data_IF_634473181101
#
_entry.id   IF_634473181101
#
_cell.length_a   1.000
_cell.length_b   1.000
_cell.length_c   1.000
_cell.angle_alpha   90.00
_cell.angle_beta   90.00
_cell.angle_gamma   90.00
#
_symmetry.space_group_name_H-M   'P 1'
#
loop_
_entity.id
_entity.type
_entity.pdbx_description
1 polymer ?
#
# COMPACT_ATOMS: atom_id res chain seq x y z
N UNK A 1 3.65 -53.34 -6.37
CA UNK A 1 2.44 -52.83 -6.63
C UNK A 1 1.86 -51.72 -5.47
N UNK A 2 1.36 -52.51 -3.98
CA UNK A 2 1.16 -52.04 -3.20
C UNK A 2 2.36 -51.18 -2.51
N UNK A 3 3.43 -51.76 -2.49
CA UNK A 3 4.71 -51.17 -1.60
C UNK A 3 4.83 -49.45 -2.62
N UNK A 4 4.54 -49.65 -3.75
CA UNK A 4 4.95 -48.40 -4.60
C UNK A 4 3.24 -47.50 -4.40
N UNK A 5 2.29 -47.79 -4.22
CA UNK A 5 0.96 -46.93 -3.75
C UNK A 5 0.98 -46.90 -2.28
N UNK A 6 1.69 -47.49 -1.13
CA UNK A 6 2.18 -46.60 0.03
C UNK A 6 3.01 -45.52 -0.22
N UNK A 7 4.42 -45.85 -0.86
CA UNK A 7 5.32 -44.46 -0.67
C UNK A 7 4.65 -43.69 -1.25
N UNK A 8 3.84 -43.75 -2.40
CA UNK A 8 3.41 -42.64 -3.27
C UNK A 8 2.10 -42.00 -2.81
N UNK A 9 1.39 -42.34 -1.49
CA UNK A 9 0.23 -42.00 -0.49
C UNK A 9 1.47 -41.18 0.25
N UNK A 10 1.80 -41.56 1.03
CA UNK A 10 3.02 -40.97 1.71
C UNK A 10 3.83 -39.59 1.49
N UNK A 11 4.13 -39.15 0.10
CA UNK A 11 4.72 -38.18 -0.40
C UNK A 11 3.73 -37.26 -0.92
N UNK A 12 2.26 -37.85 -0.79
CA UNK A 12 0.91 -37.27 -1.32
C UNK A 12 0.73 -36.75 0.13
N UNK A 13 0.72 -36.99 1.46
CA UNK A 13 0.61 -36.60 2.79
C UNK A 13 1.63 -35.54 3.15
N UNK A 14 3.31 -35.91 3.02
CA UNK A 14 4.25 -34.77 3.10
C UNK A 14 3.45 -33.74 2.10
N UNK A 15 3.13 -33.63 1.08
CA UNK A 15 3.28 -32.30 -0.17
C UNK A 15 1.49 -31.86 0.83
N UNK A 16 0.60 -32.04 1.14
CA UNK A 16 -0.34 -31.48 1.51
C UNK A 16 0.14 -31.24 2.86
N UNK A 17 0.98 -31.69 3.93
CA UNK A 17 1.57 -31.16 5.35
C UNK A 17 2.25 -29.90 5.04
N UNK A 18 3.17 -30.22 3.85
CA UNK A 18 4.05 -28.34 3.73
C UNK A 18 2.53 -27.47 3.02
N UNK A 19 1.95 -27.94 1.94
CA UNK A 19 0.66 -26.70 1.81
C UNK A 19 0.42 -26.24 2.40
N UNK A 20 -0.03 -26.92 3.83
CA UNK A 20 -0.73 -26.37 5.05
C UNK A 20 -0.01 -25.53 5.59
N UNK A 21 1.42 -25.82 5.98
CA UNK A 21 2.26 -24.52 6.74
C UNK A 21 2.33 -23.28 5.56
N UNK A 22 2.65 -23.65 4.76
CA UNK A 22 2.80 -22.62 3.59
C UNK A 22 1.19 -21.28 3.90
N UNK A 23 -0.03 -22.46 3.96
CA UNK A 23 -0.86 -21.52 4.26
C UNK A 23 -1.37 -20.69 6.09
N UNK A 24 -0.57 -21.15 6.55
CA UNK A 24 -0.87 -20.85 8.02
C UNK A 24 0.58 -19.62 7.86
N UNK A 25 1.33 -19.52 6.93
CA UNK A 25 1.91 -18.64 6.81
C UNK A 25 1.75 -17.56 5.81
N UNK A 26 0.74 -17.79 4.65
CA UNK A 26 0.16 -16.82 4.00
C UNK A 26 -0.77 -16.15 5.13
N UNK A 27 -1.61 -17.00 5.87
CA UNK A 27 -2.91 -16.48 6.82
C UNK A 27 -1.69 -15.35 7.43
N UNK A 28 -0.82 -15.40 8.29
CA UNK A 28 0.03 -14.50 8.79
C UNK A 28 0.29 -13.30 8.03
N UNK A 29 0.98 -13.51 6.94
CA UNK A 29 0.92 -12.51 6.28
C UNK A 29 -0.02 -11.36 5.59
N UNK A 30 -1.07 -12.38 5.27
CA UNK A 30 -2.33 -11.53 5.18
C UNK A 30 -2.33 -10.41 6.49
N UNK A 31 -2.89 -10.67 7.48
CA UNK A 31 -2.91 -10.44 8.62
C UNK A 31 -2.50 -8.44 9.25
N UNK A 32 -0.93 -9.27 8.74
CA UNK A 32 0.20 -8.10 8.77
C UNK A 32 0.05 -6.87 7.26
N UNK A 33 -0.60 -7.68 6.53
CA UNK A 33 -0.96 -6.49 5.18
C UNK A 33 -2.24 -5.89 5.32
N UNK A 34 -3.39 -6.60 5.96
CA UNK A 34 -4.45 -6.13 6.74
C UNK A 34 -3.92 -4.70 8.01
N UNK A 35 -2.96 -5.30 8.68
CA UNK A 35 -2.60 -4.03 9.87
C UNK A 35 -2.20 -2.97 9.20
N UNK A 36 -1.03 -3.20 8.43
CA UNK A 36 -0.41 -1.83 7.39
C UNK A 36 -1.26 -1.32 6.78
N UNK A 37 -2.22 -1.96 5.99
CA UNK A 37 -3.29 -0.87 5.00
C UNK A 37 -4.50 -0.28 6.20
N UNK A 38 -4.92 -0.54 7.59
CA UNK A 38 -5.35 0.23 8.35
C UNK A 38 -4.69 1.32 8.97
N UNK A 39 -3.44 1.23 8.93
CA UNK A 39 -2.17 2.19 9.68
C UNK A 39 -2.29 3.21 8.27
N UNK A 40 -2.15 3.05 7.08
CA UNK A 40 -1.65 4.03 6.34
C UNK A 40 -3.30 4.51 5.72
N UNK A 41 -4.28 4.45 6.23
CA UNK A 41 -5.62 4.57 6.01
C UNK A 41 -5.35 6.03 7.12
N UNK A 42 -5.01 5.62 8.34
CA UNK A 42 -5.22 6.39 9.98
C UNK A 42 -3.94 7.25 9.47
N UNK A 43 -3.34 7.20 8.80
CA UNK A 43 -1.84 8.16 8.33
C UNK A 43 -2.18 9.43 7.27
N UNK A 44 -2.73 8.37 6.68
CA UNK A 44 -3.60 9.40 5.22
C UNK A 44 -4.53 10.50 5.71
N UNK A 45 -5.37 9.98 6.75
CA UNK A 45 -6.24 11.01 7.69
C UNK A 45 -5.64 12.42 8.21
N UNK A 46 -4.59 11.83 8.87
CA UNK A 46 -3.65 12.68 9.70
C UNK A 46 -3.41 13.82 8.86
N UNK A 47 -2.21 13.01 7.54
CA UNK A 47 -1.60 13.77 6.80
C UNK A 47 -2.58 14.66 6.21
N UNK A 48 -4.08 14.36 5.91
CA UNK A 48 -5.25 15.58 5.64
C UNK A 48 -5.12 16.60 6.28
N UNK A 49 -5.32 15.98 7.70
CA UNK A 49 -6.06 17.19 8.66
C UNK A 49 -4.33 18.21 8.73
N UNK A 50 -3.14 17.48 8.57
CA UNK A 50 -2.31 18.69 8.18
C UNK A 50 -1.93 19.63 7.05
N UNK A 51 -2.38 19.01 6.28
CA UNK A 51 -2.50 19.53 4.87
C UNK A 51 -3.78 20.99 5.18
N UNK A 52 -4.74 20.29 5.76
CA UNK A 52 -5.74 21.57 5.61
C UNK A 52 -5.20 22.77 6.48
N UNK A 53 -4.61 22.49 7.99
CA UNK A 53 -4.13 23.56 8.58
C UNK A 53 -3.07 24.26 8.29
N UNK A 54 -2.07 23.35 7.44
CA UNK A 54 -1.39 24.21 6.60
C UNK A 54 -1.83 25.03 5.51
N UNK A 55 -2.77 24.34 4.86
CA UNK A 55 -3.51 25.66 3.61
C UNK A 55 -4.46 26.91 4.51
N UNK A 56 -5.04 26.55 5.56
CA UNK A 56 -5.38 27.45 6.53
C UNK A 56 -4.66 28.60 6.55
N UNK A 57 -3.55 28.49 6.87
CA UNK A 57 -1.76 29.21 7.75
C UNK A 57 -1.57 29.86 6.59
N UNK A 58 -1.54 29.07 5.42
CA UNK A 58 -1.09 29.86 4.19
C UNK A 58 -1.99 30.99 3.73
N UNK A 59 -3.13 30.57 3.85
CA UNK A 59 -4.30 31.88 3.31
C UNK A 59 -4.25 33.17 4.29
N UNK A 60 -4.42 33.03 5.34
CA UNK A 60 -4.03 33.55 6.44
C UNK A 60 -2.92 34.77 6.38
N UNK A 61 -1.72 34.06 5.41
CA UNK A 61 -0.64 34.67 4.99
C UNK A 61 -0.70 35.38 3.87
N UNK A 62 -1.27 34.81 3.45
CA UNK A 62 -2.02 35.32 1.86
C UNK A 62 -2.59 36.88 1.93
N UNK A 63 -3.95 36.53 2.89
CA UNK A 63 -4.77 37.75 3.20
C UNK A 63 -3.56 38.92 4.05
N UNK A 64 -2.93 38.86 5.31
CA UNK A 64 -2.27 39.50 5.75
C UNK A 64 -1.20 40.12 4.78
N UNK A 65 -0.50 39.45 3.62
CA UNK A 65 -0.13 40.01 2.59
C UNK A 65 -0.40 40.97 1.82
N UNK A 66 -1.91 41.03 1.80
CA UNK A 66 -2.60 42.13 0.80
C UNK A 66 -2.83 42.98 1.65
N UNK A 67 -3.28 42.64 3.23
CA UNK A 67 -3.07 44.13 3.99
C UNK A 67 -2.32 44.87 4.00
N UNK A 68 -1.10 44.49 3.95
CA UNK A 68 0.55 45.06 4.10
C UNK A 68 0.27 45.85 2.48
N UNK A 69 0.09 45.25 1.49
CA UNK A 69 0.17 46.15 -0.01
C UNK A 69 -0.51 46.96 0.49
N UNK A 70 -1.92 46.87 0.81
CA UNK A 70 -2.82 48.04 0.45
C UNK A 70 -2.09 49.53 1.69
N UNK A 71 -1.25 49.07 2.76
CA UNK A 71 -1.06 49.96 3.71
C UNK A 71 0.33 50.55 2.79
N UNK A 72 0.89 49.83 2.06
CA UNK A 72 2.14 50.40 1.29
C UNK A 72 1.69 51.43 0.14
N UNK A 73 0.61 50.88 -0.54
CA UNK A 73 -0.02 51.87 -1.55
C UNK A 73 -0.45 53.33 -1.09
N UNK A 74 -1.13 53.15 0.23
CA UNK A 74 -1.38 54.44 0.94
C UNK A 74 0.07 55.48 1.28
N UNK A 75 1.36 54.86 2.02
CA UNK A 75 2.53 55.11 2.04
C UNK A 75 2.89 55.74 0.93
N UNK A 76 3.05 55.00 -0.34
CA UNK A 76 3.34 55.71 -1.70
C UNK A 76 2.51 57.29 -2.08
N UNK A 77 1.16 56.92 -1.99
CA UNK A 77 -0.06 58.06 -1.97
C UNK A 77 0.94 59.53 -1.15
N UNK A 78 1.01 59.35 0.05
CA UNK A 78 1.87 59.94 1.33
C UNK A 78 2.65 60.88 0.46
N UNK A 79 3.92 59.85 0.46
CA UNK A 79 4.98 60.24 -0.25
C UNK A 79 5.41 61.48 -1.43
N UNK A 80 4.08 60.45 -2.34
CA UNK A 80 4.23 61.74 -3.73
C UNK A 80 3.26 62.73 -3.66
N UNK A 81 1.97 62.99 -2.37
CA UNK A 81 1.74 63.86 -2.01
C UNK A 81 2.71 65.19 -1.32
N UNK A 82 3.58 64.52 -0.30
CA UNK A 82 4.54 64.73 0.51
C UNK A 82 5.63 65.60 -0.54
N UNK A 83 5.73 65.00 -1.82
CA UNK A 83 6.95 65.48 -2.68
C UNK A 83 6.04 66.59 -3.32
N UNK A 84 4.99 66.43 -3.26
CA UNK A 84 4.14 68.01 -4.24
C UNK A 84 4.14 68.82 -3.28
N UNK A 85 3.89 68.70 -2.06
CA UNK A 85 4.04 70.10 -0.69
C UNK A 85 5.32 70.44 -1.01
N UNK A 86 6.34 69.46 -0.62
CA UNK A 86 7.87 70.42 -0.76
C UNK A 86 8.28 71.26 -1.90
N UNK A 87 7.65 70.78 -2.87
CA UNK A 87 8.05 71.35 -4.46
C UNK A 87 7.38 72.84 -4.09
N UNK A 88 5.69 72.54 -3.88
CA UNK A 88 5.33 74.02 -3.65
C UNK A 88 6.18 75.05 -2.93
N UNK A 89 6.34 73.97 -1.34
CA UNK A 89 7.24 75.35 -0.85
C UNK A 89 8.95 75.52 -0.90
N UNK A 90 9.67 74.73 -2.02
CA UNK A 90 10.21 75.14 -2.68
C UNK A 90 10.16 76.04 -3.95
N UNK A 91 8.99 76.23 -4.31
CA UNK A 91 8.64 77.68 -5.39
C UNK A 91 8.37 78.79 -4.51
N UNK A 92 7.75 78.48 -3.20
CA UNK A 92 7.26 79.82 -2.68
C UNK A 92 8.76 80.60 -1.86
N UNK A 93 9.66 79.32 -1.71
CA UNK A 93 10.83 80.10 -1.12
C UNK A 93 11.37 80.40 -1.78
N UNK A 94 11.24 80.41 -2.90
CA UNK A 94 12.37 81.12 -4.06
C UNK A 94 11.39 82.33 -4.39
N UNK A 95 10.08 82.67 -4.47
CA UNK A 95 9.06 83.46 -4.42
C UNK A 95 9.76 84.56 -3.22
N UNK A 96 9.59 84.04 -2.09
CA UNK A 96 10.28 84.91 -0.86
C UNK A 96 11.38 85.63 -1.13
N UNK A 97 12.60 85.85 -2.00
CA UNK A 97 13.59 85.75 -2.28
C UNK A 97 14.57 85.08 -1.13
N UNK A 98 15.89 86.44 -0.63
CA UNK A 98 16.76 86.47 0.44
C UNK A 98 15.98 85.95 1.64
N UNK A 99 14.69 85.69 2.21
CA UNK A 99 14.34 86.33 3.29
C UNK A 99 13.49 84.49 3.49
N UNK A 100 13.54 83.82 2.07
CA UNK A 100 12.78 82.61 1.80
C UNK A 100 14.38 81.32 2.13
N UNK A 101 15.67 81.73 2.15
CA UNK A 101 16.73 80.79 1.80
C UNK A 101 16.50 79.21 3.05
N UNK A 102 16.27 79.87 4.18
CA UNK A 102 16.47 78.60 5.26
C UNK A 102 14.93 77.60 5.05
N UNK A 103 14.02 78.39 4.41
CA UNK A 103 12.60 77.30 3.84
C UNK A 103 13.08 76.45 2.68
N UNK A 104 13.75 77.20 2.02
CA UNK A 104 14.48 76.69 0.20
C UNK A 104 15.14 75.15 1.14
N UNK A 105 15.81 75.63 1.90
CA UNK A 105 16.99 74.29 2.34
C UNK A 105 15.63 73.27 3.00
N UNK A 106 14.96 73.84 3.80
CA UNK A 106 14.11 72.25 4.43
C UNK A 106 13.02 72.10 3.41
N UNK A 107 13.01 73.14 2.41
CA UNK A 107 11.79 72.08 1.50
C UNK A 107 12.74 71.24 0.60
N UNK A 108 13.73 71.13 0.27
CA UNK A 108 14.67 70.58 -0.59
C UNK A 108 15.06 69.04 0.16
N UNK A 109 15.34 69.14 1.59
CA UNK A 109 15.55 68.17 2.32
C UNK A 109 14.03 67.32 2.77
N UNK A 110 13.24 67.43 2.60
CA UNK A 110 11.78 67.27 2.48
C UNK A 110 11.54 66.58 1.52
N UNK A 111 11.88 66.89 0.18
CA UNK A 111 12.09 66.51 -1.04
C UNK A 111 12.29 65.24 -1.42
N UNK A 112 13.69 65.21 -0.83
CA UNK A 112 14.62 64.00 -1.18
C UNK A 112 14.49 62.85 -0.17
N UNK A 113 13.50 63.50 0.76
CA UNK A 113 12.88 62.44 1.82
C UNK A 113 11.94 61.49 1.32
N UNK A 114 10.98 62.41 0.82
CA UNK A 114 9.95 62.07 0.43
C UNK A 114 10.08 60.88 -1.08
N UNK A 115 11.23 61.38 -1.64
CA UNK A 115 11.68 60.46 -2.92
C UNK A 115 12.26 59.31 -2.32
N UNK A 116 12.90 59.11 -1.70
CA UNK A 116 13.76 58.19 -0.84
C UNK A 116 12.65 57.00 -0.46
N UNK A 117 11.11 57.39 0.30
CA UNK A 117 10.54 57.38 0.60
C UNK A 117 9.43 56.06 -0.36
N UNK A 118 9.83 56.87 -2.03
CA UNK A 118 9.02 56.25 -2.51
C UNK A 118 9.21 55.35 -2.93
N UNK A 119 10.99 55.37 -3.29
CA UNK A 119 11.92 54.07 -3.94
C UNK A 119 11.65 53.00 -2.80
N UNK A 120 11.64 53.00 -1.73
CA UNK A 120 11.78 52.34 -0.56
C UNK A 120 10.39 51.69 -0.52
N UNK A 121 9.37 52.48 -0.77
CA UNK A 121 8.13 51.59 -1.13
C UNK A 121 7.68 50.62 -2.02
N UNK A 122 8.66 51.40 -3.24
CA UNK A 122 8.67 50.60 -4.78
C UNK A 122 9.51 49.04 -4.12
N UNK A 123 10.49 49.10 -3.80
CA UNK A 123 11.18 47.78 -3.15
C UNK A 123 10.53 47.08 -2.32
N UNK A 124 9.53 47.57 -1.34
CA UNK A 124 8.72 46.66 -0.64
C UNK A 124 7.25 46.41 -0.81
N UNK A 125 7.12 46.82 -2.30
CA UNK A 125 5.81 47.14 -2.94
C UNK A 125 6.13 45.27 -4.14
N UNK A 126 7.44 45.03 -4.21
CA UNK A 126 8.01 44.50 -5.34
C UNK A 126 8.07 43.08 -4.14
N UNK A 127 8.59 43.20 -3.05
CA UNK A 127 8.59 41.91 -2.15
C UNK A 127 7.47 41.17 -2.01
N UNK A 128 6.76 42.22 -1.59
CA UNK A 128 5.28 41.47 -0.91
C UNK A 128 4.50 41.16 -2.34
N UNK A 129 4.52 41.26 -3.69
CA UNK A 129 4.33 40.51 -4.74
C UNK A 129 4.70 39.28 -4.86
N UNK A 130 6.26 39.69 -4.30
CA UNK A 130 6.74 37.82 -4.77
C UNK A 130 6.41 37.72 -3.54
N UNK A 131 5.77 37.61 -2.08
CA UNK A 131 5.30 36.76 -0.97
C UNK A 131 3.37 36.47 -1.79
N UNK A 132 3.33 37.20 -2.17
CA UNK A 132 1.65 37.32 -2.19
C UNK A 132 1.67 35.64 -3.58
N UNK A 133 2.85 35.38 -4.90
CA UNK A 133 3.30 34.72 -5.69
C UNK A 133 3.39 33.50 -5.35
N UNK A 134 4.19 33.56 -3.73
CA UNK A 134 5.04 32.28 -3.10
C UNK A 134 3.73 31.46 -2.33
N UNK A 135 2.94 32.40 -1.79
CA UNK A 135 1.93 31.82 -1.18
C UNK A 135 0.87 31.41 -2.17
N UNK A 136 0.07 31.74 -2.97
CA UNK A 136 -0.68 31.56 -4.23
C UNK A 136 -0.02 29.86 -4.58
N UNK A 137 1.77 30.00 -5.09
CA UNK A 137 1.75 28.58 -5.42
C UNK A 137 2.03 27.23 -4.07
N UNK A 138 2.04 27.97 -2.88
CA UNK A 138 2.11 26.87 -2.13
C UNK A 138 0.49 26.62 -1.34
N UNK A 139 -0.44 26.85 -1.82
CA UNK A 139 -1.57 26.89 -2.07
C UNK A 139 -2.11 26.00 -2.73
N UNK A 140 -1.60 26.31 -3.91
CA UNK A 140 -1.68 24.88 -5.58
C UNK A 140 -1.01 23.50 -5.20
N UNK A 141 0.77 23.69 -4.46
CA UNK A 141 1.16 22.46 -3.78
C UNK A 141 0.10 21.88 -2.74
N UNK A 142 0.28 22.50 -1.58
CA UNK A 142 -1.13 21.66 -0.98
C UNK A 142 -2.39 21.15 -1.37
N UNK A 143 -2.78 21.91 -2.27
CA UNK A 143 -3.76 21.11 -3.11
C UNK A 143 -3.62 19.76 -3.55
N UNK A 144 -2.17 19.57 -4.66
CA UNK A 144 -1.70 18.51 -5.14
C UNK A 144 -1.38 17.43 -3.89
N UNK A 145 -0.96 18.08 -2.88
CA UNK A 145 -0.69 17.09 -1.69
C UNK A 145 -2.18 16.37 -1.12
N UNK A 146 -3.11 17.11 -1.23
CA UNK A 146 -4.56 16.63 -0.55
C UNK A 146 -4.75 15.93 -1.13
N UNK A 147 -4.74 15.66 -3.00
CA UNK A 147 -4.97 14.38 -3.87
C UNK A 147 -4.30 13.29 -3.87
N UNK A 148 -3.52 14.17 -3.47
CA UNK A 148 -2.45 12.50 -3.47
C UNK A 148 -2.67 11.63 -2.23
N UNK A 149 -2.88 12.64 -1.26
CA UNK A 149 -3.28 11.85 0.06
C UNK A 149 -4.64 10.80 0.06
N UNK A 150 -6.01 11.32 -0.64
CA UNK A 150 -6.94 10.97 -1.15
C UNK A 150 -6.71 10.02 -1.98
N UNK A 151 -5.74 10.07 -2.68
CA UNK A 151 -5.35 8.90 -3.86
C UNK A 151 -4.55 7.79 -2.82
N UNK A 152 -3.92 7.78 -1.59
CA UNK A 152 -3.57 7.00 -1.02
C UNK A 152 -4.21 6.39 0.19
N UNK A 153 -5.33 7.05 0.09
CA UNK A 153 -6.55 6.67 1.49
C UNK A 153 -7.54 5.43 0.82
N UNK A 154 -8.13 5.76 -0.77
CA UNK A 154 -8.40 5.21 -1.77
C UNK A 154 -7.88 3.38 -2.32
N UNK A 155 -6.57 3.94 -1.97
CA UNK A 155 -5.62 2.39 -2.40
C UNK A 155 -5.27 1.78 -1.27
N UNK A 156 -5.29 2.23 0.26
CA UNK A 156 -5.39 1.50 1.56
C UNK A 156 -6.60 0.67 1.86
N UNK A 157 -7.90 1.54 1.36
CA UNK A 157 -9.02 0.89 1.34
C UNK A 157 -9.67 -0.27 0.13
N UNK A 158 -9.01 -0.03 -1.06
CA UNK A 158 -8.95 -1.00 -2.14
C UNK A 158 -8.28 -2.39 -1.31
N UNK A 159 -6.68 -2.02 -1.12
CA UNK A 159 -5.80 -3.26 -0.58
C UNK A 159 -6.81 -4.16 0.71
N UNK A 160 -7.74 -3.09 1.53
CA UNK A 160 -8.22 -3.86 2.85
C UNK A 160 -9.70 -4.79 2.09
N UNK A 161 -10.51 -4.47 0.89
CA UNK A 161 -11.03 -5.24 0.56
C UNK A 161 -10.98 -6.11 -0.08
N UNK A 162 -9.25 -6.34 -0.85
CA UNK A 162 -8.46 -7.64 -1.90
C UNK A 162 -8.16 -8.40 -0.24
N UNK A 163 -7.76 -7.81 0.94
CA UNK A 163 -7.04 -8.58 1.94
C UNK A 163 -8.49 -9.68 2.31
N UNK A 164 -9.31 -9.02 2.57
CA UNK A 164 -10.88 -9.75 3.50
C UNK A 164 -11.14 -10.79 2.13
N UNK A 165 -11.06 -10.51 0.99
CA UNK A 165 -10.97 -11.48 -0.08
C UNK A 165 -10.06 -12.64 -0.16
N UNK A 166 -8.52 -12.17 -0.01
CA UNK A 166 -7.42 -13.13 0.06
C UNK A 166 -7.77 -14.03 1.60
N UNK A 167 -8.13 -13.40 2.73
CA UNK A 167 -8.61 -14.10 3.94
C UNK A 167 -9.70 -15.12 3.66
N UNK A 168 -10.72 -15.23 2.66
CA UNK A 168 -11.57 -16.24 3.02
C UNK A 168 -11.32 -16.98 1.89
N UNK A 169 -10.54 -16.99 0.71
CA UNK A 169 -9.84 -17.80 0.14
C UNK A 169 -8.91 -18.57 0.96
N UNK A 170 -7.91 -18.01 1.46
CA UNK A 170 -6.66 -19.02 2.64
C UNK A 170 -7.56 -19.55 3.20
N UNK A 171 -8.84 -19.24 4.11
CA UNK A 171 -9.31 -20.16 4.81
C UNK A 171 -10.12 -21.31 4.18
N UNK A 172 -10.57 -21.25 3.31
CA UNK A 172 -11.10 -21.79 2.48
C UNK A 172 -9.99 -23.34 1.70
N UNK A 173 -8.53 -22.59 1.32
CA UNK A 173 -7.86 -23.55 1.13
C UNK A 173 -7.23 -24.24 2.47
N UNK A 174 -7.49 -23.54 3.39
CA UNK A 174 -7.45 -24.49 4.79
C UNK A 174 -8.03 -25.62 4.87
N UNK A 175 -9.70 -25.43 4.71
CA UNK A 175 -10.27 -26.16 4.75
C UNK A 175 -10.17 -27.54 4.02
N UNK A 176 -9.92 -26.93 2.84
CA UNK A 176 -9.93 -28.11 2.15
C UNK A 176 -8.66 -29.62 1.53
N UNK A 177 -7.17 -28.70 2.32
CA UNK A 177 -5.93 -29.13 2.78
C UNK A 177 -6.65 -30.15 4.12
N UNK A 178 -7.46 -29.88 4.86
CA UNK A 178 -7.92 -30.61 5.80
C UNK A 178 -8.39 -31.87 5.44
N UNK A 179 -9.29 -31.65 4.48
CA UNK A 179 -10.25 -32.65 3.86
C UNK A 179 -9.30 -33.93 3.49
N UNK A 180 -8.40 -33.12 2.37
CA UNK A 180 -7.22 -34.28 1.77
C UNK A 180 -6.30 -34.82 2.51
N UNK A 181 -6.09 -34.35 3.42
CA UNK A 181 -4.97 -34.72 4.22
C UNK A 181 -6.24 -36.17 4.96
N UNK A 182 -7.46 -36.23 5.68
CA UNK A 182 -8.15 -36.97 5.96
C UNK A 182 -8.09 -38.02 4.50
N UNK A 183 -8.56 -37.67 3.13
CA UNK A 183 -8.79 -38.78 2.46
C UNK A 183 -7.09 -39.33 2.27
N UNK A 184 -6.02 -38.73 2.07
CA UNK A 184 -5.25 -39.68 1.95
C UNK A 184 -4.42 -40.63 3.35
N UNK A 185 -5.19 -40.24 3.67
CA UNK A 185 -4.82 -41.33 5.04
C UNK A 185 -6.07 -42.65 4.88
N UNK A 186 -7.19 -42.26 4.72
CA UNK A 186 -7.86 -43.41 4.11
C UNK A 186 -7.75 -43.56 2.71
N UNK A 187 -6.90 -43.02 1.75
CA UNK A 187 -6.11 -44.22 1.25
C UNK A 187 -5.17 -44.66 1.22
N UNK A 188 -4.45 -44.61 2.17
CA UNK A 188 -3.35 -45.66 2.63
C UNK A 188 -4.21 -46.70 3.49
N UNK A 189 -4.86 -46.47 4.61
CA UNK A 189 -5.61 -47.65 4.60
C UNK A 189 -6.63 -48.60 3.61
N UNK A 190 -6.76 -48.05 2.86
CA UNK A 190 -7.33 -48.91 1.43
C UNK A 190 -6.53 -49.83 0.83
N UNK A 191 -5.04 -48.90 0.42
CA UNK A 191 -3.61 -49.96 0.02
C UNK A 191 -3.62 -50.82 0.75
N UNK A 192 -3.31 -50.81 2.43
CA UNK A 192 -2.95 -52.00 3.27
C UNK A 192 -4.10 -53.26 3.20
N UNK A 193 -5.16 -52.86 3.02
CA UNK A 193 -6.50 -53.27 2.64
C UNK A 193 -6.12 -54.33 1.86
N UNK A 194 -5.63 -53.81 0.33
CA UNK A 194 -6.04 -54.82 -0.88
C UNK A 194 -4.55 -55.28 -0.44
N UNK A 195 -3.27 -54.87 0.11
CA UNK A 195 -2.04 -55.97 0.28
C UNK A 195 -2.35 -56.87 1.06
N UNK A 196 -3.54 -57.26 2.38
CA UNK A 196 -3.62 -58.22 3.12
C UNK A 196 -4.78 -59.07 2.02
N UNK A 197 -5.51 -58.43 1.34
CA UNK A 197 -6.37 -59.53 0.55
C UNK A 197 -5.74 -60.21 -0.45
N UNK A 198 -4.57 -59.70 -1.55
CA UNK A 198 -3.64 -59.91 -2.57
C UNK A 198 -2.72 -60.86 -1.75
N UNK A 199 -2.30 -60.66 -0.59
CA UNK A 199 -1.14 -61.94 0.13
C UNK A 199 -2.33 -63.08 0.40
N UNK A 200 -3.15 -62.86 0.89
CA UNK A 200 -4.75 -63.93 1.52
C UNK A 200 -4.83 -64.58 -0.08
N UNK A 201 -4.87 -64.27 -1.10
CA UNK A 201 -5.29 -64.61 -2.50
C UNK A 201 -4.40 -65.46 -2.79
N UNK A 202 -2.77 -64.62 -2.88
CA UNK A 202 -1.20 -65.93 -3.44
C UNK A 202 -1.42 -66.94 -2.26
N UNK A 203 -1.43 -67.05 -0.91
CA UNK A 203 -2.02 -68.28 -0.15
C UNK A 203 -2.70 -68.90 -0.79
N UNK A 204 -4.19 -68.82 -0.99
CA UNK A 204 -4.85 -69.53 -1.65
C UNK A 204 -4.76 -70.56 -2.52
N UNK A 205 -4.23 -69.47 -3.46
CA UNK A 205 -3.83 -70.16 -5.25
C UNK A 205 -2.33 -70.85 -4.67
N UNK A 206 -1.75 -71.07 -3.94
CA UNK A 206 -0.49 -71.65 -3.02
C UNK A 206 -0.84 -73.05 -2.84
N UNK A 207 -1.94 -72.94 -1.67
CA UNK A 207 -2.67 -74.22 -1.25
C UNK A 207 -3.99 -75.12 -2.55
N UNK A 208 -3.66 -74.38 -3.88
CA UNK A 208 -4.99 -75.17 -4.57
C UNK A 208 -3.97 -75.40 -5.74
N UNK A 209 -3.43 -74.72 -5.95
CA UNK A 209 -1.92 -75.65 -7.22
C UNK A 209 -1.41 -77.01 -5.94
N UNK A 210 -0.93 -76.49 -4.88
CA UNK A 210 -0.58 -77.87 -4.14
C UNK A 210 -1.76 -78.87 -4.28
N UNK A 211 -3.05 -78.99 -3.81
CA UNK A 211 -3.78 -79.63 -3.61
C UNK A 211 -4.05 -80.12 -5.27
N UNK A 212 -4.49 -79.07 -6.22
CA UNK A 212 -4.24 -79.58 -7.74
C UNK A 212 -2.54 -81.29 -7.89
N UNK A 213 -1.46 -80.48 -7.76
CA UNK A 213 -0.75 -81.30 -7.85
C UNK A 213 -1.07 -83.16 -7.16
N UNK A 214 -1.65 -83.07 -5.93
CA UNK A 214 -2.19 -84.10 -5.24
C UNK A 214 -2.50 -84.75 -6.02
N UNK A 215 -3.98 -84.11 -6.38
CA UNK A 215 -4.89 -85.06 -7.24
C UNK A 215 -4.75 -85.42 -8.60
N UNK A 216 -3.65 -84.99 -9.18
CA UNK A 216 -2.92 -85.25 -10.49
C UNK A 216 -2.28 -86.32 -9.91
N UNK A 217 -1.01 -86.55 -9.20
CA UNK A 217 -0.61 -87.22 -8.81
C UNK A 217 -1.46 -89.12 -8.17
N UNK A 218 -2.56 -88.85 -7.38
CA UNK A 218 -3.62 -89.63 -6.83
C UNK A 218 -4.34 -90.09 -8.72
N UNK A 219 -4.27 -89.39 -9.85
CA UNK A 219 -4.96 -89.93 -10.75
C UNK A 219 -4.10 -90.73 -11.51
N UNK A 220 -2.73 -90.22 -11.45
CA UNK A 220 -1.58 -91.17 -12.57
C UNK A 220 -1.60 -92.11 -11.87
N UNK A 221 -1.44 -92.65 -10.27
CA UNK A 221 -1.15 -93.94 -9.67
C UNK A 221 -2.55 -94.80 -9.54
N UNK A 222 -3.65 -94.24 -9.94
CA UNK A 222 -5.04 -95.04 -10.27
C UNK A 222 -5.20 -95.38 -11.49
N UNK A 223 -4.58 -94.34 -12.54
CA UNK A 223 -4.01 -95.26 -14.09
C UNK A 223 -3.11 -96.49 -14.02
N UNK A 224 -2.48 -96.35 -12.97
CA UNK A 224 -1.12 -97.61 -13.13
C UNK A 224 -1.71 -98.73 -12.91
N UNK A 225 -2.79 -98.64 -11.23
CA UNK A 225 -3.46 -99.34 -11.01
C UNK A 225 -4.07 -99.91 -11.62
N UNK A 226 -5.19 -100.11 -12.59
CA UNK A 226 -6.30 -100.30 -13.14
C UNK A 226 -5.70 -100.73 -14.78
N UNK A 227 -4.35 -100.10 -15.26
CA UNK A 227 -3.72 -100.91 -16.28
C UNK A 227 -2.76 -102.33 -15.19
N UNK A 228 -2.24 -102.55 -14.39
CA UNK A 228 -2.04 -103.43 -13.31
C UNK A 228 -2.78 -104.58 -13.39
N UNK A 229 -3.92 -104.46 -12.88
CA UNK A 229 -5.18 -105.04 -12.74
C UNK A 229 -5.51 -105.67 -13.89
N UNK A 230 -5.33 -105.11 -15.46
CA UNK A 230 -6.11 -105.43 -16.50
C UNK A 230 -5.15 -106.61 -17.12
N UNK A 231 -3.84 -106.10 -16.78
CA UNK A 231 -2.85 -107.10 -17.23
C UNK A 231 -2.24 -108.21 -16.31
N UNK A 232 -3.47 -108.75 -15.22
CA UNK A 232 -3.38 -109.77 -14.30
C UNK A 232 -4.42 -110.71 -15.26
#
# INVERSE_FOLDING_TARGET
ESATATTASEEVYTGVQSVAVNTEEMSASIKEVATGSAEASNMSKEAMTQAENANRIIAELGKASEDIGNVIKVISSIAQQTNLLALNATIEAARAGDAGKGFAVVASEVKELAKQTATATEEITNKISNVQSNTNNAIHSIAEVNHAIEKLNGIATQTAAAVEEQSATTNEVSRIIGESRTEVQGITEIIRRVAMAADESATGAEQTLMAASELARMATSLSELVENARTR
#
